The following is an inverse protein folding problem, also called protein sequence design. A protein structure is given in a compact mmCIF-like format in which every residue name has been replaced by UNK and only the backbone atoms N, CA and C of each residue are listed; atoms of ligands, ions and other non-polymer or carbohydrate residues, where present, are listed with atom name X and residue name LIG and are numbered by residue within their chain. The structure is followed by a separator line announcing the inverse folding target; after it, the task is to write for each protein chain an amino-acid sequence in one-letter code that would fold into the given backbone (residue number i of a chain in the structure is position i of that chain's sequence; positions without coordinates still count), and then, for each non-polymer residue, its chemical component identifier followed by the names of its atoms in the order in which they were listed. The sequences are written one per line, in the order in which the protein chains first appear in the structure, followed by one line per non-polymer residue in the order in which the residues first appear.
data_IF_523164085759
#
_entry.id   IF_523164085759
#
_cell.length_a   1.000
_cell.length_b   1.000
_cell.length_c   1.000
_cell.angle_alpha   90.00
_cell.angle_beta   90.00
_cell.angle_gamma   90.00
#
_symmetry.space_group_name_H-M   'P 1'
#
loop_
_entity.id
_entity.type
_entity.pdbx_description
1 polymer ?
#
# COMPACT_ATOMS: atom_id res chain seq x y z
N UNK A 1 -18.50 39.93 27.00
CA UNK A 1 -19.02 38.56 27.35
C UNK A 1 -19.66 37.78 26.15
N UNK A 2 -19.89 38.22 25.38
CA UNK A 2 -20.15 37.20 23.53
C UNK A 2 -18.48 36.64 23.03
N UNK A 3 -17.67 37.42 23.24
CA UNK A 3 -16.63 36.68 22.88
C UNK A 3 -15.95 35.20 22.74
N UNK A 4 -16.30 35.48 24.41
CA UNK A 4 -15.74 34.50 25.11
C UNK A 4 -16.45 33.09 24.21
N UNK A 5 -17.52 33.35 24.67
CA UNK A 5 -18.67 31.88 23.75
C UNK A 5 -17.72 31.42 22.40
N UNK A 6 -17.47 32.21 21.55
CA UNK A 6 -17.25 32.32 19.94
C UNK A 6 -15.89 31.61 20.40
N UNK A 7 -14.60 31.61 20.91
CA UNK A 7 -13.72 31.10 21.04
C UNK A 7 -13.57 29.41 21.44
N UNK A 8 -14.64 28.87 22.12
CA UNK A 8 -14.90 27.33 22.39
C UNK A 8 -15.31 26.92 21.00
N UNK A 9 -15.99 26.60 20.33
CA UNK A 9 -16.21 26.28 19.24
C UNK A 9 -15.06 25.93 18.38
N UNK A 10 -14.03 27.12 18.41
CA UNK A 10 -13.18 27.12 17.10
C UNK A 10 -12.33 26.06 18.19
N UNK A 11 -12.31 26.20 19.04
CA UNK A 11 -10.87 25.36 19.81
C UNK A 11 -11.41 23.71 19.77
N UNK A 12 -12.69 23.76 20.24
CA UNK A 12 -13.23 22.16 19.95
C UNK A 12 -12.90 21.46 18.56
N UNK A 13 -13.37 22.10 17.57
CA UNK A 13 -12.81 22.47 16.11
C UNK A 13 -11.31 21.57 15.86
N UNK A 14 -10.47 22.07 16.62
CA UNK A 14 -9.13 22.06 15.98
C UNK A 14 -8.55 20.76 17.41
N UNK A 15 -9.65 20.29 18.31
CA UNK A 15 -9.21 19.24 18.64
C UNK A 15 -9.79 17.98 18.15
N UNK A 16 -10.37 18.17 17.16
CA UNK A 16 -11.30 16.93 16.08
C UNK A 16 -10.58 16.55 15.26
N UNK A 17 -9.80 17.43 14.66
CA UNK A 17 -9.11 17.33 13.46
C UNK A 17 -7.75 16.16 14.16
N UNK A 18 -7.26 15.91 15.15
CA UNK A 18 -6.01 15.94 15.69
C UNK A 18 -6.09 14.14 15.82
N UNK A 19 -7.27 13.78 16.29
CA UNK A 19 -7.81 12.62 16.37
C UNK A 19 -7.75 11.59 15.17
N UNK A 20 -7.95 12.38 14.14
CA UNK A 20 -8.27 11.60 12.76
C UNK A 20 -6.67 11.11 12.19
N UNK A 21 -6.32 12.59 12.09
CA UNK A 21 -5.04 12.64 11.90
C UNK A 21 -3.84 11.14 12.57
N UNK A 22 -3.79 11.06 13.42
CA UNK A 22 -3.41 10.41 14.41
C UNK A 22 -3.74 8.79 14.18
N UNK A 23 -4.77 9.11 14.07
CA UNK A 23 -5.69 7.21 12.95
C UNK A 23 -4.91 7.30 11.76
N UNK A 24 -4.71 7.81 10.73
CA UNK A 24 -4.06 7.74 9.84
C UNK A 24 -2.62 7.28 9.78
N UNK A 25 -1.78 7.51 10.55
CA UNK A 25 -0.48 7.32 11.12
C UNK A 25 -0.43 6.21 11.54
N UNK A 26 -1.34 5.42 11.63
CA UNK A 26 -0.90 3.84 12.74
C UNK A 26 -1.71 2.80 11.81
N UNK A 27 -1.74 3.04 10.44
CA UNK A 27 -2.05 1.99 9.67
C UNK A 27 -1.90 0.67 9.67
N UNK A 28 -2.24 -0.47 9.90
CA UNK A 28 -1.52 -1.76 10.15
C UNK A 28 -0.41 -2.06 8.71
N UNK A 29 0.34 -2.82 9.00
CA UNK A 29 0.97 -3.28 7.43
C UNK A 29 0.37 -4.31 6.50
N UNK A 30 -0.52 -4.90 7.11
CA UNK A 30 -1.65 -5.43 5.72
C UNK A 30 -2.41 -4.64 5.33
N UNK A 31 -2.98 -3.54 5.76
CA UNK A 31 -3.41 -2.50 4.77
C UNK A 31 -2.69 -2.14 3.85
N UNK A 32 -1.20 -1.40 3.74
CA UNK A 32 -0.47 -1.16 3.16
C UNK A 32 -0.45 -2.36 1.84
N UNK A 33 -0.35 -3.68 2.21
CA UNK A 33 -0.55 -4.65 1.35
C UNK A 33 -1.64 -4.90 0.21
N UNK A 34 -2.74 -4.68 1.05
CA UNK A 34 -4.06 -4.88 0.19
C UNK A 34 -3.70 -3.24 -0.32
N UNK A 35 -3.60 -2.50 -0.27
CA UNK A 35 -3.70 -1.08 -0.91
C UNK A 35 -3.52 -1.49 -2.42
N UNK A 36 -2.00 -1.96 -1.76
CA UNK A 36 -0.89 -1.69 -2.94
C UNK A 36 -1.27 -3.11 -3.99
N UNK A 37 -1.48 -4.03 -3.94
CA UNK A 37 -2.38 -4.75 -4.60
C UNK A 37 -3.57 -4.54 -5.61
N UNK A 38 -4.41 -3.96 -4.71
CA UNK A 38 -5.78 -3.58 -4.99
C UNK A 38 -5.51 -2.59 -6.47
N UNK A 39 -4.01 -1.53 -5.87
CA UNK A 39 -3.82 -0.44 -6.81
C UNK A 39 -2.88 -0.89 -8.02
N UNK A 40 -2.48 -2.43 -7.99
CA UNK A 40 -1.46 -2.86 -8.91
C UNK A 40 -2.67 -3.45 -10.18
N UNK A 41 -3.41 -4.17 -9.76
CA UNK A 41 -5.19 -4.83 -9.94
C UNK A 41 -5.20 -3.72 -10.97
N UNK A 42 -5.48 -3.05 -10.46
CA UNK A 42 -6.51 -1.55 -11.23
C UNK A 42 -5.50 -0.95 -12.19
N UNK A 43 -4.34 -0.66 -12.31
CA UNK A 43 -3.16 -0.36 -13.37
C UNK A 43 -2.89 -1.45 -14.50
N UNK A 44 -2.97 -2.47 -14.63
CA UNK A 44 -3.28 -4.07 -15.30
C UNK A 44 -4.14 -3.94 -15.71
N UNK A 45 -5.68 -3.73 -15.44
CA UNK A 45 -6.89 -3.95 -15.97
C UNK A 45 -7.02 -2.67 -16.95
N UNK A 46 -6.77 -1.51 -16.32
CA UNK A 46 -7.04 -0.03 -17.07
C UNK A 46 -6.11 0.17 -17.97
N UNK A 47 -4.64 -0.47 -17.55
CA UNK A 47 -3.42 0.03 -18.19
C UNK A 47 -3.65 1.99 -18.52
N UNK A 48 -4.26 2.69 -17.65
CA UNK A 48 -4.32 3.74 -17.78
C UNK A 48 -2.86 4.79 -16.86
N UNK A 49 -2.31 5.62 -17.42
CA UNK A 49 -0.95 6.04 -16.89
C UNK A 49 -1.25 6.67 -15.19
N UNK A 50 -2.11 7.30 -15.49
CA UNK A 50 -2.44 7.75 -13.96
C UNK A 50 -2.51 6.30 -12.54
N UNK A 51 -3.50 5.81 -13.52
CA UNK A 51 -3.70 4.50 -12.29
C UNK A 51 -2.07 3.15 -12.29
N UNK A 52 -1.55 3.73 -13.05
CA UNK A 52 -0.40 3.25 -13.12
C UNK A 52 0.38 3.95 -12.20
N UNK A 53 0.57 4.84 -12.22
CA UNK A 53 1.42 5.79 -11.17
C UNK A 53 0.87 5.51 -9.88
N UNK A 54 0.02 5.82 -9.48
CA UNK A 54 -0.75 5.24 -8.12
C UNK A 54 -0.22 4.15 -7.66
N UNK A 55 -0.61 2.72 -8.55
CA UNK A 55 0.23 1.60 -8.19
C UNK A 55 1.59 1.59 -7.64
N UNK A 56 2.54 2.40 -8.67
CA UNK A 56 3.99 2.59 -8.59
C UNK A 56 3.97 3.12 -6.92
N UNK A 57 3.05 4.37 -6.40
CA UNK A 57 3.42 4.73 -5.43
C UNK A 57 3.33 4.04 -4.08
N UNK A 58 2.34 3.29 -4.87
CA UNK A 58 1.97 2.61 -3.29
C UNK A 58 2.65 1.33 -3.45
N UNK A 59 3.42 0.78 -4.11
CA UNK A 59 4.20 -0.01 -4.41
C UNK A 59 5.44 0.39 -3.62
N UNK A 60 5.68 1.38 -4.11
CA UNK A 60 7.13 2.25 -3.35
C UNK A 60 6.81 2.12 -1.73
N UNK A 61 5.95 2.49 -0.95
CA UNK A 61 5.33 3.10 -0.09
C UNK A 61 5.29 1.39 1.04
N UNK A 62 4.81 0.33 0.08
CA UNK A 62 5.10 -1.01 0.51
C UNK A 62 6.55 -1.52 1.07
N UNK A 63 7.22 -1.09 -0.35
CA UNK A 63 8.56 -1.59 -0.34
C UNK A 63 9.01 -1.05 0.86
N UNK A 64 9.18 0.15 1.19
CA UNK A 64 9.71 1.11 2.11
C UNK A 64 9.42 0.23 3.70
N UNK A 65 8.25 -0.27 3.49
CA UNK A 65 7.39 -0.81 5.24
C UNK A 65 8.62 -2.09 4.64
N UNK A 66 8.67 -3.21 4.02
CA UNK A 66 9.19 -4.48 4.10
C UNK A 66 10.35 -4.38 4.27
N UNK A 67 11.27 -3.01 3.76
CA UNK A 67 12.65 -3.04 4.37
C UNK A 67 12.96 -3.51 6.10
N UNK A 68 12.01 -3.07 6.88
CA UNK A 68 12.18 -3.02 7.89
C UNK A 68 12.33 -4.38 8.52
N UNK A 69 13.17 -4.45 9.79
CA UNK A 69 13.72 -5.76 10.34
C UNK A 69 12.95 -6.76 10.39
N UNK A 70 11.38 -6.14 11.45
CA UNK A 70 10.81 -7.25 11.65
C UNK A 70 9.77 -7.93 10.31
N UNK A 71 9.67 -6.95 9.03
CA UNK A 71 9.06 -7.78 8.07
C UNK A 71 10.28 -8.48 7.38
N UNK A 72 11.06 -8.42 7.38
CA UNK A 72 12.16 -9.37 6.65
C UNK A 72 11.99 -10.12 7.03
N UNK A 73 11.80 -10.49 9.22
CA UNK A 73 12.54 -11.51 9.68
C UNK A 73 10.96 -12.38 9.26
N UNK A 74 9.79 -11.86 9.18
CA UNK A 74 8.72 -12.58 9.64
C UNK A 74 8.18 -12.82 8.01
N UNK A 75 8.74 -12.07 7.21
CA UNK A 75 8.33 -12.86 5.20
C UNK A 75 9.37 -12.26 4.29
N UNK A 76 10.75 -13.12 4.45
CA UNK A 76 11.94 -12.70 3.78
C UNK A 76 11.61 -12.74 2.62
N UNK A 77 10.94 -13.43 1.73
CA UNK A 77 10.41 -13.73 0.36
C UNK A 77 9.76 -12.25 -0.34
N UNK A 78 8.93 -11.82 1.06
CA UNK A 78 8.11 -10.73 0.06
C UNK A 78 8.52 -9.73 -0.12
N UNK A 79 9.84 -9.01 0.25
CA UNK A 79 10.66 -7.63 -0.39
C UNK A 79 10.68 -8.03 -1.63
N UNK A 80 11.67 -9.32 -2.18
CA UNK A 80 11.87 -9.65 -3.10
C UNK A 80 11.10 -9.86 -4.53
N UNK A 81 10.16 -10.33 -3.57
CA UNK A 81 8.81 -10.47 -4.56
C UNK A 81 8.31 -9.16 -4.83
N UNK A 82 8.21 -8.26 -3.84
CA UNK A 82 7.91 -6.89 -4.27
C UNK A 82 9.02 -6.10 -5.56
N UNK A 83 9.86 -6.01 -5.43
CA UNK A 83 11.28 -5.31 -5.95
C UNK A 83 10.98 -6.07 -7.63
N UNK A 84 10.75 -7.39 -7.70
CA UNK A 84 10.46 -8.30 -8.84
C UNK A 84 8.64 -7.24 -9.97
N UNK A 85 7.85 -7.37 -8.93
CA UNK A 85 6.79 -6.62 -9.39
C UNK A 85 7.55 -5.35 -9.76
N UNK A 86 8.00 -4.57 -9.45
CA UNK A 86 8.17 -2.66 -9.42
C UNK A 86 8.83 -2.89 -10.68
N UNK A 87 9.84 -3.87 -11.39
CA UNK A 87 10.32 -4.17 -11.98
C UNK A 87 9.75 -4.19 -13.47
N UNK A 88 9.02 -5.32 -13.23
CA UNK A 88 7.83 -5.69 -14.67
C UNK A 88 6.76 -4.12 -14.25
N UNK A 89 6.49 -4.06 -13.40
CA UNK A 89 5.74 -2.27 -13.74
C UNK A 89 6.21 -1.92 -14.64
N UNK A 90 7.60 -1.47 -14.47
CA UNK A 90 8.34 -0.57 -14.77
C UNK A 90 8.38 -0.92 -16.32
N UNK A 91 8.32 -1.65 -16.60
CA UNK A 91 8.03 -2.11 -18.00
C UNK A 91 6.92 -2.03 -18.66
N UNK A 92 6.02 -2.58 -17.96
CA UNK A 92 4.57 -2.53 -18.42
C UNK A 92 4.39 -1.10 -18.68
N UNK A 93 4.71 -0.29 -17.72
CA UNK A 93 4.44 1.29 -17.94
C UNK A 93 4.65 1.49 -19.69
N UNK A 94 5.92 1.44 -19.58
CA UNK A 94 6.33 1.39 -21.24
C UNK A 94 6.09 0.94 -22.26
N UNK A 95 5.37 -0.07 -22.41
CA UNK A 95 4.50 -0.73 -23.12
C UNK A 95 5.79 -2.08 -23.77
N UNK A 96 6.45 -2.44 -22.76
CA UNK A 96 7.79 -3.30 -22.90
C UNK A 96 7.14 -5.17 -22.65
N UNK A 97 6.02 -4.90 -21.48
CA UNK A 97 5.95 -6.14 -21.13
C UNK A 97 4.66 -6.21 -21.05
N UNK A 98 3.61 -7.20 -21.19
CA UNK A 98 2.06 -7.27 -21.19
C UNK A 98 1.44 -7.70 -19.74
N UNK A 99 0.22 -7.51 -19.86
CA UNK A 99 -0.77 -8.02 -18.34
C UNK A 99 -0.41 -8.93 -17.87
N UNK A 100 -0.49 -9.99 -18.95
CA UNK A 100 -0.13 -11.58 -18.52
C UNK A 100 0.95 -11.61 -17.46
N UNK A 101 2.31 -11.30 -17.80
CA UNK A 101 3.31 -11.07 -17.21
C UNK A 101 3.45 -10.70 -15.89
N UNK A 102 3.00 -9.03 -16.13
CA UNK A 102 2.34 -8.25 -14.74
C UNK A 102 1.52 -8.99 -13.68
N UNK A 103 0.84 -9.84 -14.04
CA UNK A 103 -0.37 -10.41 -13.42
C UNK A 103 0.23 -11.81 -12.62
N UNK A 104 1.49 -12.34 -13.80
CA UNK A 104 2.28 -13.54 -12.84
C UNK A 104 3.16 -12.96 -12.13
N UNK A 105 3.37 -11.92 -11.60
CA UNK A 105 4.71 -11.23 -10.79
C UNK A 105 3.31 -10.60 -9.61
N UNK A 106 2.66 -10.38 -9.94
CA UNK A 106 1.47 -9.95 -8.84
C UNK A 106 1.23 -10.78 -7.71
N UNK A 107 0.80 -11.89 -8.40
CA UNK A 107 0.29 -13.28 -7.73
C UNK A 107 1.42 -13.90 -7.23
N UNK A 108 2.10 -13.87 -7.57
CA UNK A 108 3.01 -14.64 -6.51
C UNK A 108 3.97 -13.70 -5.76
N UNK A 109 3.90 -12.73 -5.77
CA UNK A 109 4.68 -11.27 -5.02
C UNK A 109 2.92 -11.82 -3.71
N UNK A 110 1.77 -11.58 -4.05
CA UNK A 110 0.34 -11.53 -3.42
C UNK A 110 0.93 -12.92 -1.84
N UNK A 111 1.30 -14.18 -3.14
CA UNK A 111 1.52 -15.16 -1.95
C UNK A 111 2.75 -15.07 -1.09
N UNK A 112 3.70 -14.41 -1.38
CA UNK A 112 4.67 -14.09 -0.27
C UNK A 112 4.48 -12.81 0.78
N UNK A 113 3.76 -12.10 0.41
CA UNK A 113 2.92 -10.90 1.32
C UNK A 113 1.96 -11.15 1.87
N UNK A 114 1.43 -12.06 2.40
CA UNK A 114 0.18 -12.21 3.28
C UNK A 114 -1.01 -10.98 3.73
N UNK A 115 -1.92 -10.81 2.81
CA UNK A 115 -2.97 -9.61 3.24
C UNK A 115 -3.76 -9.65 4.36
N UNK A 116 -4.22 -10.72 5.04
CA UNK A 116 -4.37 -10.75 6.63
C UNK A 116 -4.21 -11.80 6.88
N UNK A 117 -4.50 -11.81 8.37
CA UNK A 117 -4.33 -13.20 9.44
C UNK A 117 -4.02 -14.60 9.35
N UNK A 118 -5.38 -14.41 8.25
CA UNK A 118 -5.61 -15.60 8.07
C UNK A 118 -4.92 -16.30 6.80
N UNK A 119 -4.95 -15.51 5.69
CA UNK A 119 -4.02 -15.84 4.62
C UNK A 119 -2.93 -16.13 5.03
N UNK A 120 -1.68 -15.69 6.23
CA UNK A 120 -0.67 -16.00 6.84
C UNK A 120 -0.39 -16.96 7.50
N UNK A 121 -1.55 -17.20 8.29
CA UNK A 121 -1.34 -18.73 9.32
C UNK A 121 -1.86 -20.07 8.21
N UNK A 122 -2.40 -19.92 6.89
CA UNK A 122 -2.72 -20.73 6.05
C UNK A 122 -1.43 -21.50 5.17
N UNK A 123 -0.77 -19.67 5.17
CA UNK A 123 0.68 -19.95 4.05
C UNK A 123 1.92 -20.79 4.99
N UNK A 124 1.49 -20.83 6.12
CA UNK A 124 2.86 -21.42 7.38
C UNK A 124 2.15 -23.18 6.96
#
# INVERSE_FOLDING_TARGET
MSSLIRIGPALLLALQCLPAMAAEATAPATSLRSAAFAALNRCRSTRRQETCLDAQNALEALIRQEEGPEQRLNHPRCLGALTHVETVLAAFRWRLENSHNLQQVIDAAAGQCPTNATSAAVGQ
#
